data_IF_006979322685
#
_entry.id   IF_006979322685
#
_cell.length_a   1.000
_cell.length_b   1.000
_cell.length_c   1.000
_cell.angle_alpha   90.00
_cell.angle_beta   90.00
_cell.angle_gamma   90.00
#
_symmetry.space_group_name_H-M   'P 1'
#
loop_
_entity.id
_entity.type
_entity.pdbx_description
1 polymer ?
#
# COMPACT_ATOMS: atom_id res chain seq x y z
N UNK A 1 -2.41 0.02 -3.54
CA UNK A 1 -2.19 1.01 -2.42
C UNK A 1 -2.64 0.72 -0.72
N UNK A 2 -3.70 -0.02 -1.10
CA UNK A 2 -4.12 -0.47 0.70
C UNK A 2 -3.34 -1.30 1.06
N UNK A 3 -3.03 -2.95 0.81
CA UNK A 3 -1.97 -3.26 0.46
C UNK A 3 -0.72 -2.86 1.34
N UNK A 4 0.03 -1.95 0.98
CA UNK A 4 1.19 -1.56 1.11
C UNK A 4 0.70 -0.34 2.77
N UNK A 5 -0.35 0.07 2.35
CA UNK A 5 -0.66 1.17 3.80
C UNK A 5 -0.63 0.30 4.62
N UNK A 6 -1.23 -0.78 4.97
CA UNK A 6 -1.47 -1.82 5.82
C UNK A 6 0.21 -2.87 6.36
N UNK A 7 0.70 -3.12 5.43
CA UNK A 7 1.41 -3.84 5.47
C UNK A 7 2.77 -3.88 5.38
N UNK A 8 3.10 -2.72 4.80
CA UNK A 8 4.40 -1.92 4.10
C UNK A 8 5.14 -3.46 3.73
N UNK A 9 4.63 -3.64 2.43
CA UNK A 9 5.35 -4.93 1.48
C UNK A 9 4.14 -5.09 0.28
N UNK A 10 4.99 -5.02 -0.85
CA UNK A 10 4.22 -5.83 -1.52
C UNK A 10 3.29 -7.10 -1.45
N UNK A 11 2.20 -7.42 -2.04
CA UNK A 11 1.32 -8.61 -1.87
C UNK A 11 1.94 -9.49 -2.35
N UNK A 12 1.48 -10.85 -1.57
CA UNK A 12 2.25 -12.17 -2.34
C UNK A 12 0.89 -12.21 -3.70
N UNK A 13 1.48 -12.88 -4.74
CA UNK A 13 0.43 -13.20 -6.01
C UNK A 13 -1.21 -14.15 -5.24
N UNK A 14 -1.11 -15.12 -4.48
CA UNK A 14 -2.15 -15.68 -3.83
C UNK A 14 -3.19 -14.56 -3.17
N UNK A 15 -2.25 -13.98 -1.97
CA UNK A 15 -3.21 -13.10 -1.59
C UNK A 15 -3.84 -12.22 -2.38
N UNK A 16 -2.71 -10.84 -3.48
CA UNK A 16 -3.10 -10.32 -4.63
C UNK A 16 -4.84 -10.53 -5.23
N UNK A 17 -4.21 -12.01 -5.39
CA UNK A 17 -5.54 -12.81 -6.30
C UNK A 17 -6.58 -12.51 -6.05
N UNK A 18 -6.75 -13.23 -4.20
CA UNK A 18 -7.79 -13.25 -4.10
C UNK A 18 -8.79 -12.10 -3.15
N UNK A 19 -7.51 -10.82 -2.73
CA UNK A 19 -8.40 -9.81 -2.59
C UNK A 19 -9.00 -9.47 -4.10
N UNK A 20 -8.68 -9.17 -5.58
CA UNK A 20 -9.07 -8.63 -5.95
C UNK A 20 -10.59 -9.38 -6.71
N UNK A 21 -10.18 -10.57 -6.47
CA UNK A 21 -11.52 -11.88 -6.84
C UNK A 21 -13.11 -10.80 -5.51
N UNK A 22 -12.24 -11.06 -4.28
CA UNK A 22 -13.47 -10.22 -3.28
C UNK A 22 -13.75 -8.51 -3.93
N UNK A 23 -12.82 -8.31 -4.42
CA UNK A 23 -13.45 -6.90 -5.08
C UNK A 23 -14.12 -7.19 -6.48
N UNK A 24 -13.91 -7.71 -6.88
CA UNK A 24 -14.67 -7.73 -8.08
C UNK A 24 -16.14 -8.59 -8.24
N UNK A 25 -16.18 -9.52 -7.17
CA UNK A 25 -17.37 -10.08 -6.15
C UNK A 25 -18.33 -8.84 -5.59
N UNK A 26 -18.10 -8.10 -5.73
CA UNK A 26 -18.69 -6.53 -5.02
C UNK A 26 -18.42 -6.01 -3.94
N UNK A 27 -17.26 -6.87 -2.98
CA UNK A 27 -16.60 -6.15 -1.79
C UNK A 27 -15.99 -4.75 -1.98
N UNK A 28 -16.98 -4.38 -0.89
CA UNK A 28 -15.81 -2.87 -0.72
C UNK A 28 -14.81 -2.41 -0.22
N UNK A 29 -13.73 -1.28 -0.93
CA UNK A 29 -12.70 -1.07 -0.40
C UNK A 29 -12.81 -1.04 1.26
N UNK A 30 -13.76 -0.89 1.58
CA UNK A 30 -13.80 -0.82 3.13
C UNK A 30 -14.17 -1.64 4.10
N UNK A 31 -14.88 -3.31 3.51
CA UNK A 31 -14.88 -4.05 3.85
C UNK A 31 -12.87 -4.58 3.64
N UNK A 32 -12.55 -4.68 2.99
CA UNK A 32 -11.46 -5.50 2.75
C UNK A 32 -10.84 -4.89 3.98
N UNK A 33 -10.54 -3.62 4.21
CA UNK A 33 -9.92 -3.24 4.79
C UNK A 33 -9.79 -3.31 6.18
N UNK A 34 -11.24 -3.60 6.62
CA UNK A 34 -11.40 -4.41 7.65
C UNK A 34 -11.12 -5.43 8.25
N UNK A 35 -11.27 -6.43 6.82
CA UNK A 35 -10.71 -8.08 6.79
C UNK A 35 -9.14 -7.81 7.18
N UNK A 36 -8.19 -6.69 6.59
CA UNK A 36 -6.65 -6.52 7.09
C UNK A 36 -6.30 -5.79 7.94
N UNK A 37 -7.60 -4.95 8.91
CA UNK A 37 -7.42 -4.74 10.62
C UNK A 37 -7.41 -5.38 11.07
N UNK A 38 -8.21 -7.08 11.13
CA UNK A 38 -8.64 -8.07 11.90
C UNK A 38 -7.20 -8.88 12.01
N UNK A 39 -6.55 -9.07 10.56
CA UNK A 39 -5.50 -9.81 10.26
C UNK A 39 -4.48 -9.91 11.71
N UNK A 40 -3.66 -11.21 11.94
CA UNK A 40 -2.41 -10.86 12.71
C UNK A 40 -1.23 -10.13 12.57
N UNK A 41 -1.12 -10.07 11.24
CA UNK A 41 0.20 -8.96 10.85
C UNK A 41 -0.50 -7.56 11.02
N UNK A 42 -1.79 -7.30 11.22
CA UNK A 42 -1.95 -5.56 11.34
C UNK A 42 -1.74 -5.91 12.65
N UNK A 43 -2.37 -6.65 13.50
CA UNK A 43 -2.58 -6.65 15.33
C UNK A 43 -1.09 -6.43 15.78
N UNK A 44 -0.07 -7.50 15.14
CA UNK A 44 0.68 -7.15 15.38
C UNK A 44 1.83 -5.74 15.24
N UNK A 45 1.38 -5.47 14.46
CA UNK A 45 1.83 -3.95 13.93
C UNK A 45 1.35 -2.95 14.49
N UNK A 46 0.20 -2.75 14.70
CA UNK A 46 -0.68 -1.79 15.35
C UNK A 46 -1.54 -1.70 16.93
N UNK A 47 -1.38 -3.14 16.99
CA UNK A 47 -2.53 -3.63 17.90
C UNK A 47 -2.48 -2.86 19.87
N UNK A 48 -1.09 -2.68 19.82
CA UNK A 48 -0.67 -2.46 21.34
C UNK A 48 -0.69 -1.11 21.05
N UNK A 49 -0.55 -0.20 19.74
CA UNK A 49 -0.23 1.02 19.62
C UNK A 49 -1.72 1.66 21.05
N UNK A 50 -1.58 3.16 21.60
CA UNK A 50 -2.84 3.85 21.59
C UNK A 50 -2.94 4.43 20.32
N UNK A 51 -4.55 5.34 20.24
CA UNK A 51 -4.59 5.87 19.21
C UNK A 51 -3.71 7.02 18.76
N UNK A 52 -3.36 7.62 19.19
CA UNK A 52 -2.68 8.76 19.71
C UNK A 52 -1.04 8.45 18.71
N UNK A 53 -0.59 7.42 19.50
CA UNK A 53 0.75 6.91 19.04
C UNK A 53 0.40 5.42 17.48
N UNK A 54 -0.62 5.62 17.18
CA UNK A 54 -1.06 4.66 15.84
C UNK A 54 -1.35 5.35 15.04
N UNK A 55 -1.71 6.60 15.11
CA UNK A 55 -2.28 7.72 14.24
C UNK A 55 -0.89 8.49 13.74
N UNK A 56 0.28 8.72 14.66
CA UNK A 56 1.77 9.49 14.39
C UNK A 56 2.27 7.81 13.55
N UNK A 57 2.41 6.86 13.88
CA UNK A 57 2.70 5.23 13.28
C UNK A 57 2.37 5.56 11.78
N UNK A 58 1.01 5.96 11.09
CA UNK A 58 0.59 5.80 10.12
C UNK A 58 1.28 6.99 9.14
N UNK A 59 1.05 7.73 9.54
CA UNK A 59 1.37 9.03 9.02
C UNK A 59 2.98 8.95 8.57
N UNK A 60 3.95 8.55 9.18
CA UNK A 60 5.28 7.66 9.10
C UNK A 60 5.21 6.49 8.21
N UNK A 61 4.23 6.12 8.19
CA UNK A 61 4.16 4.51 7.15
C UNK A 61 3.84 5.03 5.95
N UNK A 62 2.45 5.93 5.92
CA UNK A 62 2.32 6.31 4.59
C UNK A 62 2.71 7.48 4.17
N UNK A 63 3.08 8.45 4.53
CA UNK A 63 3.12 10.00 4.41
C UNK A 63 4.97 9.98 4.68
N UNK A 64 5.22 9.14 5.51
CA UNK A 64 6.76 9.38 5.60
C UNK A 64 7.11 10.66 6.04
N UNK A 65 5.81 11.19 7.20
CA UNK A 65 6.41 12.24 7.70
C UNK A 65 5.96 12.21 9.03
N UNK A 66 5.96 13.15 10.06
CA UNK A 66 5.16 13.55 11.47
C UNK A 66 4.18 13.83 10.92
N UNK A 67 2.82 13.84 11.64
CA UNK A 67 1.25 14.52 11.95
C UNK A 67 2.10 16.24 11.75
N UNK A 68 1.10 17.15 11.38
CA UNK A 68 0.90 18.44 12.12
C UNK A 68 0.08 18.19 13.62
N UNK A 69 0.39 19.33 14.73
CA UNK A 69 -1.13 18.83 15.47
C UNK A 69 -2.09 18.87 15.29
N UNK A 70 -2.93 19.28 14.51
CA UNK A 70 -4.21 19.68 13.71
C UNK A 70 -4.54 17.88 13.23
N UNK A 71 -3.65 17.44 12.33
CA UNK A 71 -4.04 16.45 11.72
C UNK A 71 -3.77 15.60 12.88
N UNK A 72 -2.79 15.00 13.68
CA UNK A 72 -2.85 13.89 14.86
C UNK A 72 -4.45 14.09 15.59
N UNK A 73 -4.57 15.71 16.30
CA UNK A 73 -6.01 15.40 17.17
C UNK A 73 -6.97 15.16 16.58
N UNK A 74 -7.24 15.44 14.95
CA UNK A 74 -8.44 15.03 14.46
C UNK A 74 -8.52 13.79 14.17
N UNK A 75 -7.24 12.75 13.66
CA UNK A 75 -7.56 11.77 13.64
C UNK A 75 -7.66 10.65 14.73
N UNK A 76 -7.17 11.40 16.13
CA UNK A 76 -7.20 10.30 17.71
C UNK A 76 -8.15 10.52 17.87
N UNK A 77 -8.62 12.11 18.20
CA UNK A 77 -10.61 12.28 18.04
C UNK A 77 -11.48 11.76 17.29
N UNK A 78 -11.27 11.18 16.53
CA UNK A 78 -12.51 10.22 15.81
C UNK A 78 -11.90 8.87 16.61
N UNK A 79 -11.04 8.48 16.77
CA UNK A 79 -10.57 6.67 16.44
C UNK A 79 -11.09 6.90 17.85
N UNK A 80 -10.90 7.98 19.20
CA UNK A 80 -11.22 7.92 20.60
C UNK A 80 -12.69 7.58 20.61
N UNK A 81 -13.78 8.14 20.06
CA UNK A 81 -15.43 8.77 19.76
C UNK A 81 -15.50 7.43 18.93
N UNK A 82 -14.80 6.42 18.49
CA UNK A 82 -15.28 5.56 18.14
C UNK A 82 -16.15 5.68 16.46
N UNK A 83 -15.72 6.88 16.04
CA UNK A 83 -16.44 7.24 14.68
C UNK A 83 -16.15 6.67 13.76
N UNK A 84 -14.88 6.28 13.60
CA UNK A 84 -14.02 5.64 12.37
C UNK A 84 -13.36 4.42 13.55
N UNK A 85 -12.77 3.33 12.31
CA UNK A 85 -11.96 2.70 12.56
C UNK A 85 -10.19 2.28 11.99
N UNK A 86 -9.17 1.97 13.29
CA UNK A 86 -8.43 1.95 12.91
C UNK A 86 -8.00 1.82 10.68
N UNK A 87 -8.52 0.87 10.84
CA UNK A 87 -8.64 -0.04 9.40
C UNK A 87 -9.74 1.03 8.26
N UNK A 88 -10.42 2.31 8.73
CA UNK A 88 -10.79 3.26 8.31
C UNK A 88 -9.94 4.37 8.21
N UNK A 89 -9.06 4.68 9.00
CA UNK A 89 -8.17 5.73 9.10
C UNK A 89 -7.08 5.03 8.02
N UNK A 90 -6.50 3.90 7.71
CA UNK A 90 -5.52 3.67 6.65
C UNK A 90 -6.20 3.74 5.36
N UNK A 91 -7.53 3.48 5.26
CA UNK A 91 -8.19 3.41 3.79
C UNK A 91 -8.00 5.02 3.54
N UNK A 92 -8.10 5.98 4.46
CA UNK A 92 -8.80 7.62 4.09
C UNK A 92 -7.16 7.88 3.71
N UNK A 93 -6.48 7.39 4.26
CA UNK A 93 -4.66 8.05 4.23
C UNK A 93 -4.43 7.73 3.18
N UNK A 94 -4.64 6.08 2.66
CA UNK A 94 -4.16 5.53 1.14
C UNK A 94 -4.56 6.45 0.02
N UNK A 95 -6.05 6.88 0.59
CA UNK A 95 -6.99 7.46 -1.14
C UNK A 95 -6.63 8.81 -0.84
N UNK A 96 -6.46 9.58 0.14
CA UNK A 96 -5.89 10.98 0.27
C UNK A 96 -4.99 11.51 -0.69
N UNK A 97 -5.37 12.49 -1.54
CA UNK A 97 -4.56 12.93 -2.63
C UNK A 97 -3.01 12.79 -2.30
N UNK A 98 -2.14 13.41 -0.89
CA UNK A 98 -1.13 12.93 -0.17
C UNK A 98 -0.73 11.29 -0.40
N UNK A 99 -1.46 10.29 -0.59
CA UNK A 99 -1.50 9.31 0.27
C UNK A 99 -0.97 8.26 -1.28
N UNK A 100 -1.90 8.89 -2.45
CA UNK A 100 -1.90 8.80 -4.19
C UNK A 100 -0.63 8.99 -4.36
N UNK A 101 -0.19 10.29 -4.03
CA UNK A 101 1.18 10.30 -4.89
C UNK A 101 2.43 9.65 -3.89
N UNK A 102 2.24 9.67 -2.21
CA UNK A 102 3.43 8.84 -2.04
C UNK A 102 3.50 7.33 -2.31
N UNK A 103 2.48 6.67 -2.59
CA UNK A 103 2.05 5.26 -2.96
C UNK A 103 2.36 4.92 -3.97
N UNK A 104 2.74 5.94 -5.12
CA UNK A 104 2.06 6.20 -6.85
C UNK A 104 3.37 5.27 -7.13
N UNK A 105 4.77 5.24 -6.23
CA UNK A 105 5.86 4.49 -7.01
C UNK A 105 5.87 2.60 -6.30
N UNK A 106 5.13 2.27 -5.82
CA UNK A 106 4.81 0.86 -5.15
C UNK A 106 3.92 0.39 -5.89
N UNK A 107 2.86 1.47 -6.30
CA UNK A 107 1.57 1.04 -7.49
C UNK A 107 2.16 0.63 -9.06
N UNK A 108 2.89 1.66 -9.17
CA UNK A 108 3.08 1.30 -10.49
C UNK A 108 4.26 0.40 -10.79
N UNK A 109 5.42 0.26 -10.24
CA UNK A 109 5.72 -0.94 -10.16
C UNK A 109 5.09 -2.26 -10.21
N UNK A 110 3.97 -2.60 -9.15
CA UNK A 110 3.25 -3.60 -9.33
C UNK A 110 2.45 -3.78 -10.34
N UNK A 111 1.49 -2.54 -11.05
CA UNK A 111 0.61 -2.59 -12.17
C UNK A 111 1.21 -3.18 -13.26
N UNK A 112 2.20 -2.21 -13.56
CA UNK A 112 3.56 -2.19 -15.07
C UNK A 112 3.84 -3.72 -14.89
N UNK A 113 4.10 -3.93 -14.20
CA UNK A 113 4.71 -5.97 -13.98
C UNK A 113 3.70 -6.73 -14.32
N UNK A 114 1.75 -6.65 -13.49
CA UNK A 114 1.08 -7.56 -13.96
C UNK A 114 0.77 -7.28 -15.24
N UNK A 115 0.72 -6.10 -15.38
CA UNK A 115 0.22 -5.70 -17.04
C UNK A 115 1.05 -6.90 -18.50
N UNK A 116 2.29 -6.31 -17.97
CA UNK A 116 3.26 -7.15 -18.61
C UNK A 116 3.76 -8.13 -18.70
N UNK A 117 4.03 -9.08 -17.66
CA UNK A 117 4.27 -10.20 -17.10
C UNK A 117 3.20 -10.89 -16.63
N UNK A 118 2.27 -11.00 -16.30
CA UNK A 118 1.27 -11.28 -15.30
C UNK A 118 1.36 -11.67 -14.16
N UNK A 119 2.24 -11.31 -13.58
CA UNK A 119 2.97 -11.60 -12.09
C UNK A 119 3.27 -10.53 -11.10
N UNK A 120 3.42 -10.31 -9.81
CA UNK A 120 3.73 -9.98 -9.42
C UNK A 120 5.48 -9.38 -9.30
N UNK A 121 6.16 -8.64 -9.45
CA UNK A 121 7.20 -8.86 -8.94
C UNK A 121 8.25 -8.97 -8.23
N UNK A 122 9.55 -9.75 -8.19
CA UNK A 122 10.30 -10.59 -7.35
C UNK A 122 10.76 -9.34 -6.36
N UNK A 123 11.23 -9.80 -5.21
CA UNK A 123 11.60 -8.38 -3.64
C UNK A 123 12.40 -7.55 -4.29
N UNK A 124 13.21 -7.98 -5.09
CA UNK A 124 15.11 -7.77 -5.74
C UNK A 124 14.40 -6.78 -6.79
N UNK A 125 13.38 -6.74 -7.74
CA UNK A 125 13.31 -6.15 -8.86
C UNK A 125 12.43 -5.03 -7.97
N UNK A 126 11.49 -5.47 -6.83
CA UNK A 126 10.85 -4.03 -6.40
C UNK A 126 11.52 -3.45 -5.70
N UNK A 127 12.76 -3.79 -4.61
CA UNK A 127 13.26 -2.91 -3.76
C UNK A 127 13.96 -2.02 -4.94
N UNK A 128 14.81 -2.37 -6.05
CA UNK A 128 15.80 -1.82 -6.92
C UNK A 128 14.82 -0.59 -7.40
N UNK A 129 13.70 -1.09 -8.16
CA UNK A 129 12.94 -0.08 -8.81
C UNK A 129 12.57 1.36 -7.18
N UNK A 130 12.21 1.17 -6.34
CA UNK A 130 12.37 1.74 -5.46
C UNK A 130 12.74 2.86 -5.34
N UNK A 131 14.59 2.43 -4.91
CA UNK A 131 15.83 2.97 -4.51
C UNK A 131 16.03 3.69 -6.21
N UNK A 132 15.77 3.49 -7.41
CA UNK A 132 15.91 4.11 -8.93
C UNK A 132 14.87 5.54 -8.32
N UNK A 133 13.62 5.30 -8.02
CA UNK A 133 12.69 6.08 -7.91
C UNK A 133 12.91 7.37 -6.94
N UNK A 134 13.14 6.99 -6.02
CA UNK A 134 13.78 7.79 -4.77
C UNK A 134 15.19 8.64 -5.48
N UNK A 135 15.90 8.07 -6.13
CA UNK A 135 16.92 8.71 -6.90
C UNK A 135 16.54 9.95 -8.06
N UNK A 136 14.87 9.66 -8.38
CA UNK A 136 13.94 10.68 -9.27
C UNK A 136 14.08 10.48 -10.53
N UNK A 137 14.39 8.87 -10.54
CA UNK A 137 13.94 7.89 -11.54
C UNK A 137 12.66 7.70 -11.99
N UNK A 138 12.20 8.40 -13.82
CA UNK A 138 10.77 7.94 -14.35
C UNK A 138 10.28 6.70 -14.26
N UNK A 139 9.21 6.36 -13.32
CA UNK A 139 8.88 5.47 -12.29
C UNK A 139 8.36 4.24 -13.74
N UNK A 140 7.37 4.89 -14.73
CA UNK A 140 6.82 4.36 -15.61
C UNK A 140 7.86 3.82 -16.91
N UNK A 141 8.63 4.60 -17.33
CA UNK A 141 9.84 4.25 -18.27
C UNK A 141 10.77 3.82 -17.63
N UNK A 142 11.07 3.64 -17.03
CA UNK A 142 12.31 2.47 -16.16
C UNK A 142 11.40 1.12 -16.18
N UNK A 143 10.27 0.92 -15.42
CA UNK A 143 9.65 -0.52 -14.98
C UNK A 143 9.45 -0.98 -16.39
N UNK A 144 8.66 -0.32 -17.60
CA UNK A 144 8.68 -0.54 -18.78
C UNK A 144 9.89 -1.09 -19.31
N UNK A 145 10.82 -0.30 -19.76
CA UNK A 145 12.76 -0.60 -20.06
C UNK A 145 12.86 -1.75 -19.19
N UNK A 146 12.67 -1.92 -17.98
CA UNK A 146 13.32 -3.39 -17.11
C UNK A 146 12.60 -4.37 -18.42
N UNK A 147 11.63 -4.46 -18.00
CA UNK A 147 10.53 -5.66 -18.37
C UNK A 147 10.72 -5.80 -19.72
N UNK A 148 10.44 -5.18 -20.70
CA UNK A 148 10.68 -5.31 -22.06
C UNK A 148 12.11 -6.13 -22.26
N UNK A 149 13.24 -6.04 -21.92
CA UNK A 149 13.81 -6.74 -22.56
C UNK A 149 14.36 -7.99 -21.64
N UNK A 150 14.10 -8.24 -20.24
CA UNK A 150 13.87 -9.23 -19.46
C UNK A 150 13.64 -11.11 -20.27
N UNK A 151 14.35 -12.11 -19.85
CA UNK A 151 13.83 -13.16 -20.18
C UNK A 151 12.66 -13.50 -19.80
N UNK A 152 11.84 -13.40 -18.69
CA UNK A 152 10.63 -13.10 -18.07
C UNK A 152 9.49 -12.76 -19.31
N UNK A 153 9.66 -11.78 -19.61
CA UNK A 153 9.05 -10.94 -21.10
C UNK A 153 8.65 -11.81 -22.34
N UNK A 154 10.50 -12.17 -22.74
CA UNK A 154 10.36 -13.36 -23.57
C UNK A 154 9.55 -14.85 -23.60
N UNK A 155 9.63 -15.15 -22.04
CA UNK A 155 8.65 -16.23 -21.66
C UNK A 155 7.37 -16.46 -21.75
N UNK A 156 6.64 -15.19 -21.89
CA UNK A 156 4.89 -14.70 -22.09
C UNK A 156 4.62 -15.51 -23.48
N UNK A 157 4.98 -15.01 -24.19
CA UNK A 157 4.52 -15.67 -25.49
C UNK A 157 4.50 -17.45 -25.49
#
# INVERSE_FOLDING_TARGET
RLYWAFFLRKPDPSGLSYWISKYQGGASLASIAQKFAQSSEFKNRYGALSNGAYVKQVYLNVFERQPDAGGLAYWTGKLDRKEISRGQVLVNFSESSEGKRRLAPQVHLLLISLGMLRTVPSNAFFAEGLARFAAGEKQAAWVAQQLIVSSAYDARL
#
